data_IF_167359662257
#
_entry.id   IF_167359662257
#
_cell.length_a   1.000
_cell.length_b   1.000
_cell.length_c   1.000
_cell.angle_alpha   90.00
_cell.angle_beta   90.00
_cell.angle_gamma   90.00
#
_symmetry.space_group_name_H-M   'P 1'
#
loop_
_entity.id
_entity.type
_entity.pdbx_description
1 polymer ?
#
# COMPACT_ATOMS: atom_id res chain seq x y z
N UNK A 1 -15.00 -21.47 3.03
CA UNK A 1 -14.37 -20.49 4.47
C UNK A 1 -13.07 -20.47 3.70
N UNK A 2 -12.34 -19.01 3.81
CA UNK A 2 -10.89 -18.44 3.30
C UNK A 2 -10.64 -18.08 5.18
N UNK A 3 -9.42 -18.63 4.97
CA UNK A 3 -9.20 -18.60 6.43
C UNK A 3 -8.52 -17.25 6.80
N UNK A 4 -8.48 -16.51 8.31
CA UNK A 4 -8.00 -15.47 8.38
C UNK A 4 -6.50 -15.25 8.10
N UNK A 5 -5.79 -16.44 7.64
CA UNK A 5 -4.40 -16.43 7.23
C UNK A 5 -4.48 -15.87 5.29
N UNK A 6 -5.64 -16.59 4.63
CA UNK A 6 -5.63 -16.40 3.55
C UNK A 6 -6.22 -14.74 3.25
N UNK A 7 -6.64 -14.28 4.17
CA UNK A 7 -7.29 -12.83 4.17
C UNK A 7 -5.91 -12.02 4.08
N UNK A 8 -5.27 -12.05 5.27
CA UNK A 8 -4.17 -11.49 5.79
C UNK A 8 -2.95 -11.65 4.68
N UNK A 9 -2.52 -12.78 4.18
CA UNK A 9 -1.91 -13.13 2.78
C UNK A 9 -1.64 -12.32 1.63
N UNK A 10 -3.17 -12.40 1.17
CA UNK A 10 -3.90 -11.09 0.20
C UNK A 10 -3.31 -9.85 0.63
N UNK A 11 -4.07 -9.47 1.92
CA UNK A 11 -3.62 -7.97 1.88
C UNK A 11 -1.95 -7.84 2.13
N UNK A 12 -1.09 -8.75 2.57
CA UNK A 12 0.16 -8.43 2.07
C UNK A 12 0.99 -8.43 1.03
N UNK A 13 0.34 -9.07 0.29
CA UNK A 13 0.95 -8.69 -1.16
C UNK A 13 0.55 -7.92 -1.98
N UNK A 14 -0.57 -7.22 -1.38
CA UNK A 14 -1.71 -5.96 -2.22
C UNK A 14 -0.66 -4.93 -1.49
N UNK A 15 -0.27 -4.66 -0.25
CA UNK A 15 0.37 -4.01 0.47
C UNK A 15 2.02 -3.81 -0.35
N UNK A 16 2.50 -5.27 -0.71
CA UNK A 16 3.59 -5.13 -1.31
C UNK A 16 3.94 -4.44 -2.82
N UNK A 17 2.82 -5.01 -3.41
CA UNK A 17 2.46 -4.04 -4.73
C UNK A 17 2.54 -2.90 -4.90
N UNK A 18 1.89 -2.03 -4.25
CA UNK A 18 1.33 -1.44 -3.94
C UNK A 18 2.40 -0.17 -3.25
N UNK A 19 3.59 -0.96 -2.82
CA UNK A 19 4.74 -0.50 -2.37
C UNK A 19 5.46 0.13 -3.48
N UNK A 20 5.79 -0.45 -4.62
CA UNK A 20 6.24 -0.60 -5.58
C UNK A 20 5.58 0.93 -6.93
N UNK A 21 4.55 1.17 -6.67
CA UNK A 21 3.80 1.88 -7.98
C UNK A 21 4.47 2.84 -7.86
N UNK A 22 5.05 4.13 -6.70
CA UNK A 22 5.86 5.18 -6.90
C UNK A 22 7.09 5.03 -7.80
N UNK A 23 8.04 4.10 -8.16
CA UNK A 23 9.03 3.66 -9.07
C UNK A 23 8.26 3.48 -10.40
N UNK A 24 7.19 2.70 -10.52
CA UNK A 24 6.52 2.53 -11.90
C UNK A 24 5.80 4.10 -12.50
N UNK A 25 5.42 4.61 -11.71
CA UNK A 25 5.22 6.02 -11.88
C UNK A 25 5.86 6.92 -12.44
N UNK A 26 7.35 7.47 -11.27
CA UNK A 26 8.55 8.19 -11.81
C UNK A 26 8.63 7.69 -13.00
N UNK A 27 8.95 6.58 -13.36
CA UNK A 27 8.92 6.10 -15.13
C UNK A 27 8.07 6.51 -16.04
N UNK A 28 7.05 6.69 -15.48
CA UNK A 28 6.05 7.20 -16.43
C UNK A 28 6.46 8.78 -16.60
N UNK A 29 6.26 9.20 -15.89
CA UNK A 29 6.36 10.72 -15.80
C UNK A 29 7.89 11.18 -16.49
N UNK A 30 8.76 10.65 -16.21
CA UNK A 30 10.64 11.03 -16.79
C UNK A 30 9.92 10.40 -18.50
N UNK A 31 9.28 9.48 -19.20
CA UNK A 31 9.01 9.40 -20.63
C UNK A 31 7.79 10.20 -20.71
N UNK A 32 7.35 11.37 -20.06
CA UNK A 32 6.72 11.92 -20.44
C UNK A 32 4.85 11.69 -20.48
N UNK A 33 4.82 11.06 -20.12
CA UNK A 33 3.16 10.29 -19.74
C UNK A 33 2.69 11.38 -19.08
N UNK A 34 1.22 11.61 -18.86
CA UNK A 34 0.26 12.18 -18.28
C UNK A 34 -0.47 11.45 -17.61
N UNK A 35 -0.19 11.04 -16.09
CA UNK A 35 -0.55 9.83 -15.63
C UNK A 35 -1.67 10.33 -14.36
N UNK A 36 -1.90 11.47 -14.71
CA UNK A 36 -2.83 12.58 -13.56
C UNK A 36 -4.14 11.66 -13.05
N UNK A 37 -4.60 10.97 -13.66
CA UNK A 37 -5.69 10.13 -13.46
C UNK A 37 -5.30 8.78 -12.77
N UNK A 38 -4.35 8.39 -13.20
CA UNK A 38 -3.83 6.77 -12.44
C UNK A 38 -3.11 7.46 -11.34
N UNK A 39 -2.58 9.12 -11.05
CA UNK A 39 -2.17 8.63 -9.51
C UNK A 39 -3.43 9.33 -8.76
N UNK A 40 -4.33 9.79 -9.05
CA UNK A 40 -5.48 10.30 -8.21
C UNK A 40 -6.29 8.74 -8.07
N UNK A 41 -6.34 7.59 -8.91
CA UNK A 41 -6.89 6.61 -8.23
C UNK A 41 -6.10 5.56 -6.71
N UNK A 42 -4.53 5.70 -7.50
CA UNK A 42 -3.75 4.79 -6.52
C UNK A 42 -3.24 5.94 -5.57
N UNK A 43 -4.05 7.28 -4.90
CA UNK A 43 -4.37 7.60 -4.02
C UNK A 43 -5.37 7.16 -2.92
N UNK A 44 -6.66 6.72 -3.97
CA UNK A 44 -7.45 6.05 -3.05
C UNK A 44 -7.16 4.42 -2.82
N UNK A 45 -6.66 3.85 -3.72
CA UNK A 45 -6.27 2.50 -3.51
C UNK A 45 -5.29 2.66 -2.18
N UNK A 46 -3.87 3.62 -2.24
CA UNK A 46 -3.33 3.72 -1.16
C UNK A 46 -4.20 3.79 -0.06
N UNK A 47 -5.15 4.67 0.62
CA UNK A 47 -5.96 5.15 1.45
C UNK A 47 -6.83 3.75 2.09
N UNK A 48 -7.67 3.10 0.89
CA UNK A 48 -8.34 1.85 1.14
C UNK A 48 -7.48 0.57 1.83
N UNK A 49 -6.36 0.74 1.06
CA UNK A 49 -5.32 -0.79 1.84
C UNK A 49 -4.89 -0.03 3.21
N UNK A 50 -4.68 1.20 3.70
CA UNK A 50 -4.45 1.51 4.65
C UNK A 50 -5.57 1.41 5.66
N UNK A 51 -6.53 1.60 5.61
CA UNK A 51 -8.08 1.23 6.05
C UNK A 51 -7.98 -0.01 6.48
N UNK A 52 -7.80 -1.04 5.49
CA UNK A 52 -7.82 -2.64 5.56
C UNK A 52 -6.36 -3.22 6.14
N UNK A 53 -5.92 -2.57 6.43
CA UNK A 53 -4.78 -2.96 7.02
C UNK A 53 -4.64 -2.54 8.49
N UNK A 54 -5.08 -1.47 8.81
CA UNK A 54 -5.44 -0.65 10.01
C UNK A 54 -6.98 -1.73 10.64
N UNK A 55 -7.45 -2.16 9.95
CA UNK A 55 -8.61 -3.21 10.55
C UNK A 55 -8.39 -4.65 10.81
N UNK A 56 -7.14 -5.34 9.77
CA UNK A 56 -6.71 -6.24 10.12
C UNK A 56 -6.14 -6.55 11.31
N UNK A 57 -5.05 -5.60 11.28
CA UNK A 57 -4.43 -5.30 12.56
C UNK A 57 -5.00 -5.57 14.17
N UNK A 58 -6.51 -4.38 14.07
CA UNK A 58 -7.33 -4.51 15.10
C UNK A 58 -7.87 -5.97 15.35
N UNK A 59 -8.36 -6.66 14.11
CA UNK A 59 -8.79 -7.89 14.31
C UNK A 59 -7.35 -9.28 14.44
N UNK A 60 -6.57 -9.03 14.72
CA UNK A 60 -5.39 -10.07 14.76
C UNK A 60 -4.80 -9.44 16.38
N UNK A 61 -5.12 -8.40 16.79
CA UNK A 61 -4.46 -8.03 18.30
C UNK A 61 -3.08 -7.93 18.14
N UNK A 62 -2.53 -7.00 19.38
CA UNK A 62 -1.30 -6.20 19.40
C UNK A 62 -0.32 -7.39 19.11
N UNK A 63 -0.43 -8.58 19.77
CA UNK A 63 0.96 -9.87 19.73
C UNK A 63 0.70 -10.89 18.84
N UNK A 64 -0.17 -10.30 17.88
CA UNK A 64 0.19 -11.07 16.81
C UNK A 64 1.26 -11.13 15.87
N UNK A 65 1.99 -12.01 15.48
CA UNK A 65 2.98 -11.85 14.30
C UNK A 65 2.43 -11.38 12.88
N UNK A 66 1.82 -11.23 13.00
CA UNK A 66 1.65 -10.82 11.66
C UNK A 66 0.62 -9.71 11.51
N UNK A 67 0.10 -8.94 12.54
CA UNK A 67 -0.24 -7.71 13.25
C UNK A 67 1.32 -6.62 12.92
N UNK A 68 2.30 -7.54 13.30
CA UNK A 68 3.96 -6.69 12.69
C UNK A 68 3.86 -6.98 11.38
N UNK A 69 3.67 -7.55 10.73
CA UNK A 69 3.73 -7.86 8.99
C UNK A 69 2.78 -6.64 8.55
N UNK A 70 1.50 -6.96 8.65
CA UNK A 70 0.61 -5.66 8.28
C UNK A 70 1.11 -4.41 8.67
N UNK A 71 1.32 -4.30 10.00
CA UNK A 71 1.98 -2.88 10.16
C UNK A 71 3.26 -2.18 9.25
N UNK A 72 4.12 -3.10 9.16
CA UNK A 72 5.44 -2.45 8.43
C UNK A 72 5.24 -2.88 7.05
N UNK A 73 4.42 -3.58 6.50
CA UNK A 73 3.85 -3.48 4.46
C UNK A 73 2.96 -2.34 4.41
N UNK A 74 2.22 -1.51 5.36
CA UNK A 74 1.55 -0.44 5.49
C UNK A 74 2.39 0.51 5.55
N UNK A 75 3.62 0.74 6.39
CA UNK A 75 4.03 1.56 6.80
C UNK A 75 5.28 2.13 5.47
N UNK A 76 5.93 1.20 5.40
CA UNK A 76 6.82 0.91 3.98
C UNK A 76 5.87 1.89 2.61
N UNK A 77 4.76 1.05 2.97
CA UNK A 77 3.36 1.81 1.14
C UNK A 77 3.52 3.05 1.69
N UNK A 78 3.15 3.47 2.45
CA UNK A 78 2.81 4.99 2.82
C UNK A 78 4.07 5.84 3.07
N UNK A 79 5.45 5.67 4.02
CA UNK A 79 6.23 6.34 3.37
C UNK A 79 6.74 6.21 2.02
N UNK A 80 6.82 5.24 1.16
CA UNK A 80 7.27 5.31 -0.30
C UNK A 80 6.42 6.20 -0.51
N UNK A 81 5.01 6.33 -0.96
CA UNK A 81 3.76 6.60 -1.72
C UNK A 81 4.26 8.07 -1.05
N UNK A 82 3.85 8.95 -0.01
CA UNK A 82 4.25 9.78 0.42
C UNK A 82 5.85 10.80 -0.34
N UNK A 83 6.34 10.26 0.06
CA UNK A 83 7.86 10.21 -0.51
C UNK A 83 7.88 10.94 -1.95
N UNK A 84 6.93 10.17 -2.75
CA UNK A 84 7.34 10.09 -4.07
C UNK A 84 6.36 11.38 -4.30
N UNK A 85 4.98 11.19 -3.95
CA UNK A 85 3.89 12.48 -3.96
C UNK A 85 4.94 13.91 -3.47
N UNK A 86 5.57 14.00 -2.55
CA UNK A 86 6.75 15.34 -2.17
C UNK A 86 7.43 15.28 -3.25
N UNK A 87 7.78 14.24 -4.34
CA UNK A 87 9.18 14.87 -5.22
C UNK A 87 8.67 15.07 -6.91
N UNK A 88 7.34 15.08 -6.67
CA UNK A 88 6.34 15.60 -8.08
C UNK A 88 6.44 16.96 -8.01
N UNK A 89 6.67 17.41 -8.90
CA UNK A 89 7.04 18.85 -8.97
C UNK A 89 5.73 19.76 -9.24
#
# INVERSE_FOLDING_TARGET
MTSTDDTTTLLLQELSDAKTWPARFKQEIESGADISDQLNEADKEIEALAERAKEAMKRLGCVSPQTRSVYHGMADMLINWNSFKDSIP
#
